data_IF_883873946564
#
_entry.id   IF_883873946564
#
_cell.length_a   1.000
_cell.length_b   1.000
_cell.length_c   1.000
_cell.angle_alpha   90.00
_cell.angle_beta   90.00
_cell.angle_gamma   90.00
#
_symmetry.space_group_name_H-M   'P 1'
#
loop_
_entity.id
_entity.type
_entity.pdbx_description
1 polymer ?
#
# COMPACT_ATOMS: atom_id res chain seq x y z
N UNK A 1 -33.23 -5.93 -5.66
CA UNK A 1 -32.10 -5.69 -4.40
C UNK A 1 -31.14 -4.58 -4.70
N UNK A 2 -32.13 -3.56 -4.80
CA UNK A 2 -31.23 -2.32 -4.24
C UNK A 2 -31.94 -0.82 -3.84
N UNK A 3 -32.99 -1.66 -2.55
CA UNK A 3 -33.29 -0.71 -1.46
C UNK A 3 -32.27 -0.34 -0.60
N UNK A 4 -31.46 -1.00 -0.39
CA UNK A 4 -30.53 -0.93 1.14
C UNK A 4 -29.37 -0.26 0.60
N UNK A 5 -28.84 0.15 -1.07
CA UNK A 5 -28.26 1.30 -0.87
C UNK A 5 -28.12 2.24 -0.92
N UNK A 6 -30.00 2.77 -1.36
CA UNK A 6 -30.13 3.97 -1.75
C UNK A 6 -29.84 4.60 -0.10
N UNK A 7 -29.81 3.88 0.99
CA UNK A 7 -29.91 4.34 2.45
C UNK A 7 -28.10 4.36 3.02
N UNK A 8 -27.10 4.29 2.29
CA UNK A 8 -25.68 4.07 2.34
C UNK A 8 -25.71 5.71 1.93
N UNK A 9 -26.42 6.58 2.83
CA UNK A 9 -25.77 7.88 2.16
C UNK A 9 -25.47 8.63 1.49
N UNK A 10 -25.42 9.56 0.11
CA UNK A 10 -24.13 10.16 -0.40
C UNK A 10 -22.93 10.28 -0.25
N UNK A 11 -23.26 10.86 0.85
CA UNK A 11 -22.25 11.16 1.97
C UNK A 11 -20.79 9.93 2.23
N UNK A 12 -21.59 8.57 2.43
CA UNK A 12 -20.58 7.91 2.52
C UNK A 12 -20.10 7.60 1.15
N UNK A 13 -20.89 7.24 0.31
CA UNK A 13 -20.31 6.83 -1.22
C UNK A 13 -18.82 7.92 -1.43
N UNK A 14 -19.25 9.24 -1.37
CA UNK A 14 -18.12 10.19 -1.42
C UNK A 14 -16.96 9.96 -0.33
N UNK A 15 -16.89 10.20 0.59
CA UNK A 15 -16.43 9.65 1.64
C UNK A 15 -15.53 8.50 1.46
N UNK A 16 -16.07 7.32 0.62
CA UNK A 16 -15.13 6.22 0.46
C UNK A 16 -14.21 6.30 -0.61
N UNK A 17 -14.69 6.85 -2.20
CA UNK A 17 -14.32 7.34 -3.10
C UNK A 17 -13.24 7.97 -2.74
N UNK A 18 -12.95 9.35 -1.91
CA UNK A 18 -11.82 10.41 -1.24
C UNK A 18 -11.10 9.04 -0.98
N UNK A 19 -10.91 8.11 0.19
CA UNK A 19 -10.52 7.70 0.86
C UNK A 19 -9.31 6.02 0.20
N UNK A 20 -10.48 5.84 -1.30
CA UNK A 20 -9.90 4.99 -1.73
C UNK A 20 -8.83 5.65 -2.96
N UNK A 21 -9.23 6.58 -3.16
CA UNK A 21 -8.28 7.63 -4.27
C UNK A 21 -6.99 7.94 -3.50
N UNK A 22 -6.79 8.17 -1.94
CA UNK A 22 -5.49 8.31 -1.47
C UNK A 22 -5.02 7.27 -1.08
N UNK A 23 -5.95 5.98 -0.94
CA UNK A 23 -5.06 5.05 -0.97
C UNK A 23 -4.73 4.14 -2.16
N UNK A 24 -5.30 4.74 -2.93
CA UNK A 24 -4.87 3.63 -4.77
C UNK A 24 -3.57 4.59 -5.17
N UNK A 25 -3.24 5.72 -4.73
CA UNK A 25 -2.06 6.79 -5.13
C UNK A 25 -0.63 6.40 -4.10
N UNK A 26 -1.32 6.05 -2.92
CA UNK A 26 0.04 5.47 -2.20
C UNK A 26 0.44 3.68 -2.37
N UNK A 27 -0.43 3.31 -3.24
CA UNK A 27 -0.44 1.53 -3.29
C UNK A 27 0.38 1.83 -4.27
N UNK A 28 0.56 3.05 -5.82
CA UNK A 28 0.86 2.64 -6.81
C UNK A 28 2.46 2.70 -6.92
N UNK A 29 3.29 3.77 -5.39
CA UNK A 29 4.35 3.53 -5.27
C UNK A 29 4.93 2.30 -4.32
N UNK A 30 3.74 1.90 -3.56
CA UNK A 30 5.03 0.65 -3.25
C UNK A 30 4.83 -0.28 -3.91
N UNK A 31 4.19 -0.65 -5.41
CA UNK A 31 4.09 -1.50 -6.60
C UNK A 31 5.25 -0.52 -6.93
N UNK A 32 5.75 0.90 -7.00
CA UNK A 32 7.44 0.73 -8.12
C UNK A 32 8.45 0.22 -7.01
N UNK A 33 7.92 0.58 -5.90
CA UNK A 33 9.35 -0.03 -4.89
C UNK A 33 9.18 -1.67 -5.14
N UNK A 34 8.29 -2.59 -5.40
CA UNK A 34 7.92 -4.13 -5.12
C UNK A 34 8.85 -4.50 -7.03
N UNK A 35 8.60 -3.38 -7.99
CA UNK A 35 8.92 -3.36 -9.09
C UNK A 35 10.54 -3.06 -9.39
N UNK A 36 11.33 -1.96 -8.19
CA UNK A 36 12.52 -1.95 -8.45
C UNK A 36 13.23 -3.03 -7.36
N UNK A 37 12.58 -3.47 -6.76
CA UNK A 37 13.36 -4.77 -5.62
C UNK A 37 13.42 -5.75 -6.68
N UNK A 38 12.21 -5.94 -7.42
CA UNK A 38 11.93 -7.46 -8.46
C UNK A 38 13.35 -7.35 -9.23
N UNK A 39 13.64 -6.16 -10.10
CA UNK A 39 14.66 -5.49 -10.77
C UNK A 39 16.17 -5.72 -10.44
N UNK A 40 16.35 -5.03 -9.59
CA UNK A 40 17.56 -5.53 -8.37
C UNK A 40 17.88 -7.13 -8.14
N UNK A 41 16.81 -8.22 -8.49
CA UNK A 41 16.76 -9.36 -7.66
C UNK A 41 17.21 -10.14 -8.96
N UNK A 42 16.48 -9.81 -9.69
CA UNK A 42 16.63 -10.52 -11.70
C UNK A 42 18.16 -10.26 -12.39
N UNK A 43 18.95 -8.82 -11.84
CA UNK A 43 20.28 -8.40 -11.94
C UNK A 43 20.67 -9.49 -11.32
N UNK A 44 20.69 -9.83 -10.23
CA UNK A 44 21.60 -10.39 -9.09
C UNK A 44 21.50 -11.59 -9.52
N UNK A 45 20.56 -12.15 -9.99
CA UNK A 45 20.00 -13.43 -10.51
C UNK A 45 21.05 -13.97 -11.74
N UNK A 46 20.36 -13.05 -12.64
CA UNK A 46 21.47 -12.95 -14.22
C UNK A 46 23.58 -13.58 -13.54
N UNK A 47 23.83 -12.91 -12.60
CA UNK A 47 25.16 -12.71 -11.94
C UNK A 47 25.53 -14.46 -10.98
N UNK A 48 24.37 -15.06 -10.69
CA UNK A 48 24.87 -16.34 -10.20
C UNK A 48 25.22 -15.81 -8.37
N UNK A 49 25.37 -14.53 -8.04
CA UNK A 49 25.44 -14.23 -6.68
C UNK A 49 24.31 -14.33 -5.83
N UNK A 50 24.05 -15.45 -5.32
CA UNK A 50 23.09 -16.06 -4.38
C UNK A 50 22.85 -15.54 -3.58
N UNK A 51 24.30 -15.31 -2.06
CA UNK A 51 24.32 -14.44 -1.24
C UNK A 51 23.49 -12.77 -1.21
N UNK A 52 23.91 -11.81 -2.70
CA UNK A 52 23.22 -10.98 -2.72
C UNK A 52 21.69 -10.68 -3.15
N UNK A 53 21.12 -12.03 -3.83
CA UNK A 53 19.73 -11.89 -3.66
C UNK A 53 19.13 -11.55 -2.89
N UNK A 54 19.62 -12.40 -1.59
CA UNK A 54 18.94 -12.66 -0.42
C UNK A 54 19.00 -11.28 0.49
N UNK A 55 20.75 -10.57 0.25
CA UNK A 55 20.48 -9.24 0.72
C UNK A 55 19.60 -8.31 0.45
N UNK A 56 19.40 -7.99 -0.55
CA UNK A 56 18.28 -7.41 -1.59
C UNK A 56 16.80 -8.15 -1.20
N UNK A 57 16.43 -8.72 -1.12
CA UNK A 57 15.58 -9.61 -0.65
C UNK A 57 14.99 -8.82 0.95
N UNK A 58 15.76 -8.80 1.44
CA UNK A 58 15.65 -8.83 3.00
C UNK A 58 15.49 -6.70 3.22
N UNK A 59 16.33 -6.14 2.39
CA UNK A 59 16.94 -4.57 2.18
C UNK A 59 15.34 -4.13 1.47
N UNK A 60 14.69 -4.90 0.47
CA UNK A 60 13.37 -4.14 -0.13
C UNK A 60 12.24 -4.68 0.64
N UNK A 61 12.15 -5.62 1.46
CA UNK A 61 11.19 -6.29 2.67
C UNK A 61 11.22 -4.99 3.59
N UNK A 62 12.25 -4.45 4.17
CA UNK A 62 12.45 -3.56 5.09
C UNK A 62 11.82 -2.07 4.63
N UNK A 63 12.40 -1.41 3.14
CA UNK A 63 11.70 -0.29 2.74
C UNK A 63 10.52 -0.28 2.61
N UNK A 64 10.09 -1.52 2.42
CA UNK A 64 8.42 -1.82 1.78
C UNK A 64 7.51 -1.05 3.21
N UNK A 65 7.98 -2.09 4.29
CA UNK A 65 7.73 -1.70 5.65
C UNK A 65 7.44 -0.44 5.98
N UNK A 66 9.20 0.21 5.91
CA UNK A 66 9.12 2.02 6.62
C UNK A 66 8.57 2.78 5.85
N UNK A 67 8.26 2.50 4.62
CA UNK A 67 7.09 3.24 3.53
C UNK A 67 5.51 3.10 3.76
N UNK A 68 5.19 1.96 4.13
CA UNK A 68 3.93 1.53 4.52
C UNK A 68 3.78 2.60 6.00
N UNK A 69 4.35 2.21 6.96
CA UNK A 69 4.63 2.85 8.41
C UNK A 69 4.15 4.47 7.89
N UNK A 70 4.92 4.86 6.93
CA UNK A 70 5.45 6.41 6.75
C UNK A 70 4.20 6.88 6.16
N UNK A 71 3.49 5.71 5.18
CA UNK A 71 2.03 6.22 4.67
C UNK A 71 1.02 6.16 5.97
N UNK A 72 1.11 5.50 6.75
CA UNK A 72 0.33 5.17 7.82
C UNK A 72 0.23 6.40 8.34
N UNK A 73 1.28 6.84 9.27
CA UNK A 73 1.65 8.25 9.82
C UNK A 73 0.89 9.45 9.23
N UNK A 74 1.49 9.39 7.82
CA UNK A 74 0.57 10.52 6.86
C UNK A 74 -0.89 10.49 7.06
N UNK A 75 -0.93 9.25 6.76
CA UNK A 75 -2.56 9.24 6.65
C UNK A 75 -3.66 9.42 8.09
N UNK A 76 -2.72 9.54 9.27
CA UNK A 76 -3.36 9.77 10.41
C UNK A 76 -3.25 11.30 10.70
N UNK A 77 -1.96 11.71 10.33
CA UNK A 77 -1.57 13.02 10.76
C UNK A 77 -2.61 14.36 9.66
N UNK A 78 -2.64 13.64 8.57
CA UNK A 78 -3.56 14.36 7.25
C UNK A 78 -5.07 14.08 7.45
N UNK A 79 -5.24 13.34 8.48
CA UNK A 79 -6.56 12.63 7.92
C UNK A 79 -8.30 13.70 7.82
N UNK A 80 -8.02 14.85 8.45
CA UNK A 80 -9.01 16.13 7.82
C UNK A 80 -8.38 16.98 6.83
N UNK A 81 -7.39 17.20 6.63
CA UNK A 81 -6.71 18.38 5.74
C UNK A 81 -6.76 17.47 3.95
N UNK A 82 -6.72 16.26 4.25
CA UNK A 82 -6.31 15.59 2.94
C UNK A 82 -8.42 15.58 2.67
N UNK A 83 -9.40 14.86 3.28
CA UNK A 83 -10.76 15.62 2.78
C UNK A 83 -11.04 16.89 2.78
N UNK A 84 -10.98 17.61 3.33
CA UNK A 84 -10.94 18.91 3.17
C UNK A 84 -10.76 19.86 1.98
N UNK A 85 -9.32 18.95 1.20
CA UNK A 85 -9.04 18.94 -0.74
C UNK A 85 -10.10 18.64 -1.41
N UNK A 86 -10.77 17.49 -0.88
CA UNK A 86 -11.67 16.60 -1.97
C UNK A 86 -13.23 17.76 -2.16
N UNK A 87 -13.41 18.34 -0.97
CA UNK A 87 -15.40 18.26 -0.10
C UNK A 87 -14.79 19.46 0.89
N UNK A 88 -16.36 20.59 0.51
CA UNK A 88 -16.60 21.01 1.24
C UNK A 88 -17.24 21.25 2.49
N UNK A 89 -18.24 19.73 2.40
CA UNK A 89 -18.91 19.12 3.31
C UNK A 89 -18.46 18.34 4.50
N UNK A 90 -19.02 18.76 5.35
CA UNK A 90 -18.81 18.55 6.74
C UNK A 90 -19.01 17.22 7.45
N UNK A 91 -19.94 16.43 6.83
CA UNK A 91 -20.39 14.99 6.75
C UNK A 91 -19.43 14.20 6.08
N UNK A 92 -19.30 14.31 5.11
CA UNK A 92 -18.52 13.92 4.06
C UNK A 92 -16.66 13.68 4.84
N UNK A 93 -16.40 14.39 4.73
CA UNK A 93 -15.24 15.41 5.82
C UNK A 93 -14.72 14.13 6.91
N UNK A 94 -15.96 14.52 7.64
CA UNK A 94 -15.95 13.76 9.07
C UNK A 94 -15.57 11.79 9.14
N UNK A 95 -16.65 11.75 7.92
CA UNK A 95 -16.42 10.10 7.75
C UNK A 95 -15.10 9.95 6.79
N UNK A 96 -14.92 10.80 5.83
CA UNK A 96 -13.80 10.04 5.03
C UNK A 96 -12.17 10.35 6.08
N UNK A 97 -12.29 10.79 6.81
CA UNK A 97 -11.38 10.73 8.31
C UNK A 97 -11.43 9.64 8.90
N UNK A 98 -12.79 8.94 9.18
CA UNK A 98 -12.38 7.58 9.43
C UNK A 98 -11.97 6.84 8.83
N UNK A 99 -12.73 6.43 7.73
CA UNK A 99 -12.15 5.81 6.28
C UNK A 99 -10.91 5.76 6.23
N UNK A 100 -9.72 6.60 6.33
CA UNK A 100 -8.60 7.30 6.61
C UNK A 100 -7.96 6.31 7.50
N UNK A 101 -8.23 6.70 8.65
CA UNK A 101 -7.66 6.00 9.80
C UNK A 101 -7.39 3.99 9.56
N UNK A 102 -8.88 3.90 8.84
CA UNK A 102 -8.96 2.37 8.62
C UNK A 102 -8.03 2.15 7.77
N UNK A 103 -7.63 2.82 7.01
CA UNK A 103 -6.88 2.52 5.23
C UNK A 103 -5.33 2.69 6.04
N UNK A 104 -4.78 3.74 7.09
CA UNK A 104 -3.64 3.89 7.61
C UNK A 104 -2.96 2.72 8.33
N UNK A 105 -4.11 1.51 8.48
CA UNK A 105 -3.34 0.52 9.30
C UNK A 105 -3.45 -0.79 8.34
N UNK A 106 -4.59 -0.54 7.29
CA UNK A 106 -4.67 -1.56 6.38
C UNK A 106 -3.21 -1.11 5.40
N UNK A 107 -2.54 0.13 5.15
CA UNK A 107 -1.50 0.60 4.67
C UNK A 107 -0.11 -0.33 4.42
N UNK A 108 0.04 -0.69 6.06
CA UNK A 108 1.19 -1.42 6.67
C UNK A 108 1.16 -2.66 5.93
N UNK A 109 0.08 -3.37 6.25
CA UNK A 109 -0.17 -4.71 5.53
C UNK A 109 -0.21 -5.12 4.22
N UNK A 110 -0.54 -3.95 3.64
CA UNK A 110 -0.40 -3.72 2.00
C UNK A 110 0.58 -4.07 1.21
N UNK A 111 1.66 -3.24 1.63
CA UNK A 111 2.88 -2.75 1.48
C UNK A 111 3.79 -3.86 1.52
N UNK A 112 3.43 -4.59 2.86
CA UNK A 112 4.58 -5.50 3.25
C UNK A 112 3.70 -6.82 2.42
N UNK A 113 2.67 -7.09 2.20
CA UNK A 113 2.03 -8.16 1.27
C UNK A 113 2.77 -8.07 -0.34
N UNK A 114 2.28 -6.87 -0.73
CA UNK A 114 3.02 -6.68 -2.23
C UNK A 114 4.21 -7.13 -2.17
N UNK A 115 5.25 -6.92 -1.05
CA UNK A 115 6.36 -7.05 -1.75
C UNK A 115 6.55 -8.48 -1.32
N UNK A 116 6.26 -8.71 -0.20
CA UNK A 116 6.62 -10.49 0.65
C UNK A 116 6.03 -11.70 -0.96
N UNK A 117 4.89 -11.02 -1.25
CA UNK A 117 4.70 -12.16 -2.20
C UNK A 117 5.60 -11.81 -3.67
N UNK A 118 6.31 -10.56 -3.77
CA UNK A 118 7.77 -11.05 -4.61
C UNK A 118 8.87 -11.83 -4.27
N UNK A 119 9.39 -11.85 -3.20
CA UNK A 119 10.21 -12.87 -2.43
C UNK A 119 9.84 -13.43 -2.14
N UNK A 120 8.71 -14.54 -1.78
CA UNK A 120 8.30 -15.77 -1.59
C UNK A 120 8.63 -16.60 -2.95
N UNK A 121 8.13 -15.92 -4.39
CA UNK A 121 8.51 -16.34 -5.50
C UNK A 121 10.29 -16.29 -5.69
N UNK A 122 11.43 -15.49 -5.68
CA UNK A 122 12.03 -15.59 -5.35
C UNK A 122 13.10 -16.81 -4.71
N UNK A 123 12.49 -17.16 -3.26
CA UNK A 123 12.77 -17.97 -2.51
C UNK A 123 12.41 -19.48 -2.83
N UNK A 124 12.01 -19.52 -3.41
CA UNK A 124 11.60 -21.08 -4.52
C UNK A 124 12.47 -20.81 -5.57
N UNK A 125 12.71 -20.20 -6.73
CA UNK A 125 13.82 -20.11 -7.38
C UNK A 125 15.23 -20.37 -6.93
N UNK A 126 15.65 -19.93 -5.70
CA UNK A 126 16.86 -20.09 -5.12
C UNK A 126 16.83 -21.31 -4.24
N UNK A 127 15.99 -21.89 -4.39
CA UNK A 127 16.05 -23.95 -3.84
C UNK A 127 16.01 -24.40 -4.60
N UNK A 128 15.27 -24.13 -5.47
CA UNK A 128 15.21 -25.18 -6.89
C UNK A 128 16.86 -25.74 -7.70
N UNK A 129 18.03 -24.51 -7.19
CA UNK A 129 18.78 -24.21 -8.50
C UNK A 129 20.20 -25.20 -7.25
N UNK A 130 19.81 -25.39 -6.36
CA UNK A 130 20.42 -26.17 -4.72
C UNK A 130 19.96 -27.78 -4.98
#
# INVERSE_FOLDING_TARGET
SGIIIGTISAVAQAAHQIALSCAAFTFMVSMGLAQAGSIRVSNAFGTNNWPKISAIGKSTLVTAFLYGLFCAVMFTVFRRQLPEAFTKNSEVQMTAALLLLFAAIFQISDSTQAIGAGLLRVNRMTKKNL
#
